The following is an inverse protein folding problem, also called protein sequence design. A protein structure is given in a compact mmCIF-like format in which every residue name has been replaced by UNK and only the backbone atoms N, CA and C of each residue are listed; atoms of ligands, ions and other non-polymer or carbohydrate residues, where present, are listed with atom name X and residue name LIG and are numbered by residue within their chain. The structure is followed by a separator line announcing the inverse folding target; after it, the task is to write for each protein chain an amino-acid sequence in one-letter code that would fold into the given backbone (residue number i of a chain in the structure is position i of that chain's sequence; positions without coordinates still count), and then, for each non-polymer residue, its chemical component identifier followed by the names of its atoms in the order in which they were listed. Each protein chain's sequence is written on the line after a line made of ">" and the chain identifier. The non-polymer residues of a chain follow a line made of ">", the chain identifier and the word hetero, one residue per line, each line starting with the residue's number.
data_IF_430613486502
#
_entry.id   IF_430613486502
#
_cell.length_a   1.000
_cell.length_b   1.000
_cell.length_c   1.000
_cell.angle_alpha   90.00
_cell.angle_beta   90.00
_cell.angle_gamma   90.00
#
_symmetry.space_group_name_H-M   'P 1'
#
loop_
_entity.id
_entity.type
_entity.pdbx_description
1 polymer ?
#
# COMPACT_ATOMS: atom_id res chain seq x y z
N UNK A 1 4.36 22.00 7.25
CA UNK A 1 4.21 23.14 6.37
C UNK A 1 3.31 24.53 6.83
N UNK A 2 2.78 23.95 8.00
CA UNK A 2 1.97 25.12 8.84
C UNK A 2 1.05 26.06 8.21
N UNK A 3 0.49 25.43 7.12
CA UNK A 3 -1.03 25.93 6.69
C UNK A 3 -1.94 25.75 6.94
N UNK A 4 -3.37 26.40 7.28
CA UNK A 4 -4.32 24.95 7.45
C UNK A 4 -4.98 25.55 6.56
N UNK A 5 -6.08 24.17 6.19
CA UNK A 5 -6.37 23.47 5.46
C UNK A 5 -8.08 23.34 5.74
N UNK A 6 -9.42 23.95 5.40
CA UNK A 6 -10.44 23.06 5.61
C UNK A 6 -10.90 22.11 4.76
N UNK A 7 -11.34 20.86 5.07
CA UNK A 7 -11.58 19.88 4.17
C UNK A 7 -12.95 19.22 4.89
N UNK A 8 -14.04 19.08 3.58
CA UNK A 8 -15.14 18.30 4.21
C UNK A 8 -14.95 16.84 4.53
N UNK A 9 -15.13 16.19 5.90
CA UNK A 9 -15.03 14.86 5.91
C UNK A 9 -16.64 14.78 6.65
N UNK A 10 -16.71 13.38 6.84
CA UNK A 10 -17.74 12.70 7.92
C UNK A 10 -17.13 12.51 9.13
N UNK A 11 -18.10 12.02 10.09
CA UNK A 11 -17.10 11.73 11.08
C UNK A 11 -16.41 10.59 11.49
N UNK A 12 -16.74 9.62 11.00
CA UNK A 12 -15.88 8.55 10.52
C UNK A 12 -14.60 8.51 9.71
N UNK A 13 -14.44 9.43 8.81
CA UNK A 13 -13.42 9.33 7.96
C UNK A 13 -12.39 10.59 8.73
N UNK A 14 -12.41 11.48 10.29
CA UNK A 14 -11.96 12.16 10.61
C UNK A 14 -10.29 12.14 10.89
N UNK A 15 -10.27 10.54 11.46
CA UNK A 15 -9.01 10.24 11.78
C UNK A 15 -8.62 9.70 10.86
N UNK A 16 -8.70 9.24 10.28
CA UNK A 16 -8.70 8.55 8.47
C UNK A 16 -7.69 10.27 7.74
N UNK A 17 -8.32 10.65 7.65
CA UNK A 17 -8.35 12.06 7.12
C UNK A 17 -7.14 12.78 7.55
N UNK A 18 -7.22 12.76 8.95
CA UNK A 18 -5.94 13.70 9.82
C UNK A 18 -4.84 12.88 9.48
N UNK A 19 -4.42 11.43 9.71
CA UNK A 19 -3.58 10.72 9.54
C UNK A 19 -3.03 10.88 7.69
N UNK A 20 -4.30 11.16 7.13
CA UNK A 20 -3.67 11.33 5.61
C UNK A 20 -3.10 12.72 5.45
N UNK A 21 -3.62 13.90 5.56
CA UNK A 21 -2.99 15.18 6.60
C UNK A 21 -1.47 15.17 6.81
N UNK A 22 -1.60 14.43 8.07
CA UNK A 22 -0.12 14.27 8.85
C UNK A 22 0.92 13.75 7.71
N UNK A 23 0.70 12.26 7.20
CA UNK A 23 1.70 11.98 6.08
C UNK A 23 2.04 12.65 5.10
N UNK A 24 0.99 13.87 4.26
CA UNK A 24 1.30 14.59 2.98
C UNK A 24 2.31 15.36 3.95
N UNK A 25 2.08 16.25 4.73
CA UNK A 25 2.97 17.01 5.43
C UNK A 25 4.21 16.19 5.56
N UNK A 26 4.66 15.35 6.06
CA UNK A 26 5.69 14.64 6.60
C UNK A 26 6.43 14.31 5.10
N UNK A 27 5.68 13.91 3.79
CA UNK A 27 6.04 13.82 2.84
C UNK A 27 7.20 15.29 2.00
N UNK A 28 5.96 16.17 1.93
CA UNK A 28 6.33 17.10 1.39
C UNK A 28 7.62 18.05 2.24
N UNK A 29 7.96 18.08 4.01
CA UNK A 29 8.81 18.64 5.17
C UNK A 29 10.35 17.79 4.61
N UNK A 30 10.02 16.23 4.30
CA UNK A 30 11.18 15.65 3.61
C UNK A 30 11.65 16.38 2.21
N UNK A 31 10.36 16.36 1.17
CA UNK A 31 11.24 16.90 -0.16
C UNK A 31 11.61 18.46 0.48
N UNK A 32 11.14 19.17 0.89
CA UNK A 32 11.44 20.54 1.43
C UNK A 32 13.14 20.37 1.90
N UNK A 33 13.13 19.32 2.74
CA UNK A 33 14.85 18.95 3.31
C UNK A 33 15.78 18.59 2.39
N UNK A 34 15.92 18.01 1.38
CA UNK A 34 16.47 17.90 0.02
C UNK A 34 16.82 18.60 -0.52
N UNK A 35 16.35 19.93 -0.01
CA UNK A 35 16.96 21.00 -1.33
C UNK A 35 16.47 20.98 -2.50
N UNK A 36 15.95 19.96 -3.05
CA UNK A 36 16.09 19.69 -4.62
C UNK A 36 14.92 20.66 -5.53
N UNK A 37 14.24 20.67 -4.06
CA UNK A 37 12.81 21.51 -5.31
C UNK A 37 12.73 22.72 -4.38
N UNK A 38 12.41 23.73 -4.88
CA UNK A 38 12.44 25.29 -4.37
C UNK A 38 10.48 25.50 -4.88
N UNK A 39 10.06 25.77 -3.62
CA UNK A 39 8.53 26.44 -3.52
C UNK A 39 7.81 25.13 -3.09
N UNK A 40 6.51 25.62 -2.19
CA UNK A 40 5.70 25.18 -1.10
C UNK A 40 4.51 24.24 -2.19
N UNK A 41 4.15 25.02 -3.50
CA UNK A 41 3.29 24.15 -4.06
C UNK A 41 4.15 23.15 -4.94
N UNK A 42 5.08 23.02 -5.92
CA UNK A 42 6.07 22.25 -6.02
C UNK A 42 6.29 21.38 -5.30
N UNK A 43 6.69 21.34 -3.77
CA UNK A 43 6.53 20.68 -2.63
C UNK A 43 5.21 19.26 -2.99
N UNK A 44 3.93 20.39 -2.83
CA UNK A 44 2.84 19.71 -2.92
C UNK A 44 2.70 18.29 -3.74
N UNK A 45 2.89 19.08 -4.83
CA UNK A 45 2.78 18.68 -6.25
C UNK A 45 3.46 17.07 -6.30
N UNK A 46 4.83 17.34 -6.06
CA UNK A 46 5.70 15.89 -5.93
C UNK A 46 5.21 15.01 -4.64
N UNK A 47 5.17 15.51 -3.39
CA UNK A 47 4.72 14.94 -2.70
C UNK A 47 3.30 13.97 -2.95
N UNK A 48 2.06 14.50 -3.75
CA UNK A 48 1.28 14.12 -4.20
C UNK A 48 1.57 12.95 -5.14
N UNK A 49 2.40 13.18 -6.04
CA UNK A 49 3.00 12.04 -7.27
C UNK A 49 3.83 10.93 -6.66
N UNK A 50 4.39 11.05 -5.69
CA UNK A 50 5.36 10.32 -5.08
C UNK A 50 4.53 9.20 -3.83
N UNK A 51 3.35 9.72 -3.12
CA UNK A 51 2.07 9.60 -2.67
C UNK A 51 1.59 8.48 -3.37
N UNK A 52 0.80 8.62 -4.32
CA UNK A 52 0.42 7.81 -5.71
C UNK A 52 0.66 7.00 -6.09
N UNK A 53 2.42 7.00 -6.41
CA UNK A 53 3.02 6.55 -7.04
C UNK A 53 3.33 4.73 -6.01
N UNK A 54 3.72 5.35 -4.90
CA UNK A 54 3.63 4.22 -3.55
C UNK A 54 2.20 3.73 -3.78
N UNK A 55 0.83 4.03 -3.55
CA UNK A 55 -0.19 3.57 -3.84
C UNK A 55 -0.19 2.43 -4.92
N UNK A 56 0.26 2.72 -6.04
CA UNK A 56 -0.15 2.31 -7.44
C UNK A 56 0.76 1.18 -6.97
N UNK A 57 2.53 1.10 -6.50
CA UNK A 57 3.36 -0.04 -6.11
C UNK A 57 2.37 -1.10 -5.21
N UNK A 58 1.80 -0.61 -4.42
CA UNK A 58 1.34 -1.44 -3.55
C UNK A 58 0.30 -2.04 -3.75
N UNK A 59 -0.56 -1.59 -4.84
CA UNK A 59 -1.45 -2.12 -5.59
C UNK A 59 -1.25 -3.28 -6.43
N UNK A 60 -0.51 -2.97 -7.56
CA UNK A 60 0.61 -3.90 -8.11
C UNK A 60 0.80 -5.12 -7.27
N UNK A 61 1.88 -5.09 -6.20
CA UNK A 61 2.25 -5.87 -5.68
C UNK A 61 1.52 -6.55 -4.81
N UNK A 62 -0.33 -6.30 -4.83
CA UNK A 62 -1.28 -7.09 -4.36
C UNK A 62 -1.15 -8.08 -5.25
N UNK A 63 -0.55 -7.91 -6.81
CA UNK A 63 -0.92 -8.95 -7.85
C UNK A 63 0.16 -10.35 -7.02
N UNK A 64 1.10 -10.11 -6.36
CA UNK A 64 2.14 -11.05 -5.54
C UNK A 64 1.38 -12.26 -4.94
N UNK A 65 0.14 -11.54 -4.40
CA UNK A 65 -0.52 -12.16 -3.44
C UNK A 65 -1.36 -13.52 -4.33
N UNK A 66 -2.21 -12.92 -5.23
CA UNK A 66 -2.97 -14.01 -6.31
C UNK A 66 -1.93 -14.84 -7.02
N UNK A 67 -0.45 -14.77 -7.09
CA UNK A 67 0.30 -15.71 -7.44
C UNK A 67 0.80 -16.44 -6.28
N UNK A 68 1.12 -16.24 -5.01
CA UNK A 68 1.54 -16.52 -3.75
C UNK A 68 0.00 -17.49 -3.33
N UNK A 69 -1.38 -16.99 -3.44
CA UNK A 69 -2.72 -17.80 -3.00
C UNK A 69 -2.44 -19.17 -4.11
N UNK A 70 -2.30 -18.57 -5.39
CA UNK A 70 -2.02 -20.42 -6.58
C UNK A 70 -1.33 -20.82 -6.21
N UNK A 71 0.36 -20.30 -5.94
CA UNK A 71 1.08 -21.32 -5.08
C UNK A 71 0.58 -22.45 -3.96
N UNK A 72 -0.12 -21.59 -2.98
CA UNK A 72 -0.73 -22.47 -1.50
C UNK A 72 -1.56 -23.31 -2.32
N UNK A 73 -2.36 -23.10 -3.14
CA UNK A 73 -3.12 -23.81 -3.78
C UNK A 73 -2.81 -25.25 -4.34
N UNK A 74 -1.59 -25.44 -5.04
CA UNK A 74 -0.74 -26.18 -5.61
C UNK A 74 -0.11 -26.97 -4.85
N UNK A 75 0.43 -26.38 -3.67
CA UNK A 75 1.00 -27.01 -2.35
C UNK A 75 -0.33 -28.00 -1.76
N UNK A 76 -1.12 -27.12 -1.57
CA UNK A 76 -2.33 -28.00 -0.56
C UNK A 76 -2.75 -29.15 -2.00
N UNK A 77 -2.89 -29.42 -3.48
CA UNK A 77 -3.24 -30.43 -4.04
C UNK A 77 -2.66 -31.07 -3.90
N UNK A 78 -1.30 -30.97 -4.19
CA UNK A 78 0.39 -31.82 -3.97
C UNK A 78 0.03 -33.05 -3.10
N UNK A 79 0.07 -32.04 -1.55
CA UNK A 79 0.08 -32.89 -0.54
C UNK A 79 -0.92 -33.98 -0.16
N UNK A 80 -2.23 -33.32 -1.08
CA UNK A 80 -3.83 -34.23 -0.80
C UNK A 80 -3.58 -35.47 -1.42
N UNK A 81 -3.14 -35.37 -2.76
CA UNK A 81 -3.14 -36.17 -4.02
C UNK A 81 -1.83 -37.33 -3.14
N UNK A 82 -0.45 -36.89 -2.17
CA UNK A 82 0.18 -37.82 -1.77
C UNK A 82 -0.43 -38.39 -0.73
N UNK A 83 -1.34 -38.14 0.21
CA UNK A 83 -2.23 -38.33 1.30
C UNK A 83 -3.08 -39.46 0.63
N UNK A 84 -3.38 -39.60 -0.70
CA UNK A 84 -4.32 -39.78 -0.99
C UNK A 84 -3.72 -41.44 -1.53
N UNK A 85 -2.79 -41.35 -2.04
CA UNK A 85 -1.89 -42.47 -2.84
C UNK A 85 -1.53 -43.37 -1.72
N UNK A 86 -0.91 -42.15 -0.56
CA UNK A 86 -0.70 -43.28 0.55
C UNK A 86 -1.61 -44.16 1.45
N UNK A 87 -2.76 -43.87 1.02
CA UNK A 87 -4.03 -44.47 1.65
C UNK A 87 -5.00 -45.53 0.70
N UNK A 88 -4.34 -45.17 -0.73
CA UNK A 88 -4.89 -46.64 -1.38
C UNK A 88 -3.69 -47.51 -1.59
N UNK A 89 -2.53 -47.97 -1.36
CA UNK A 89 -0.90 -48.08 -1.00
C UNK A 89 -1.73 -49.09 0.43
N UNK A 90 -2.47 -48.76 0.88
CA UNK A 90 -2.33 -49.47 2.27
C UNK A 90 -3.73 -50.22 2.13
N UNK A 91 -4.87 -50.33 1.41
CA UNK A 91 -5.61 -51.68 1.33
C UNK A 91 -5.31 -52.80 0.11
#
# INVERSE_FOLDING_TARGET
>A
MGKKFSVACSEDERDELTAAARYLDQKMNSIQRSGKVIGLDRCAIMAALNISHELLNLRSDAGLSEEFESKLKLLQNKVSSALHEQKELKL
#
